data_IF_401596511627
#
_entry.id   IF_401596511627
#
_cell.length_a   1.000
_cell.length_b   1.000
_cell.length_c   1.000
_cell.angle_alpha   90.00
_cell.angle_beta   90.00
_cell.angle_gamma   90.00
#
_symmetry.space_group_name_H-M   'P 1'
#
loop_
_entity.id
_entity.type
_entity.pdbx_description
1 polymer ?
#
# COMPACT_ATOMS: atom_id res chain seq x y z
N UNK A 1 -21.89 -9.99 -21.16
CA UNK A 1 -20.62 -9.57 -20.95
C UNK A 1 -20.85 -8.97 -19.08
N UNK A 2 -19.42 -9.44 -18.96
CA UNK A 2 -19.44 -8.86 -17.42
C UNK A 2 -19.57 -7.10 -17.84
N UNK A 3 -20.69 -6.19 -16.41
CA UNK A 3 -20.83 -5.17 -15.94
C UNK A 3 -19.47 -4.90 -15.03
N UNK A 4 -19.53 -3.49 -15.44
CA UNK A 4 -18.64 -3.01 -14.31
C UNK A 4 -19.03 -3.28 -12.53
N UNK A 5 -20.02 -3.59 -12.23
CA UNK A 5 -20.56 -3.43 -10.96
C UNK A 5 -20.68 -5.30 -10.42
N UNK A 6 -20.30 -6.02 -11.63
CA UNK A 6 -19.93 -7.50 -11.62
C UNK A 6 -18.64 -7.89 -11.37
N UNK A 7 -17.75 -6.58 -11.85
CA UNK A 7 -16.44 -7.42 -11.22
C UNK A 7 -16.27 -6.66 -10.42
N UNK A 8 -16.85 -5.29 -9.68
CA UNK A 8 -16.57 -5.36 -7.93
C UNK A 8 -16.91 -5.92 -7.32
N UNK A 9 -18.07 -6.56 -7.90
CA UNK A 9 -18.91 -7.50 -6.39
C UNK A 9 -17.62 -9.00 -6.67
N UNK A 10 -17.58 -9.67 -7.43
CA UNK A 10 -16.01 -10.89 -7.54
C UNK A 10 -15.28 -9.77 -6.89
N UNK A 11 -14.37 -8.86 -7.39
CA UNK A 11 -13.14 -8.45 -6.60
C UNK A 11 -13.40 -8.74 -4.99
N UNK A 12 -14.76 -8.16 -4.01
CA UNK A 12 -15.07 -7.87 -2.77
C UNK A 12 -14.99 -9.56 -2.33
N UNK A 13 -16.30 -10.38 -3.48
CA UNK A 13 -16.27 -11.75 -2.36
C UNK A 13 -15.78 -13.11 -2.92
N UNK A 14 -15.06 -12.82 -4.02
CA UNK A 14 -14.28 -13.86 -4.45
C UNK A 14 -13.12 -14.12 -3.44
N UNK A 15 -12.59 -15.53 -3.58
CA UNK A 15 -11.55 -15.99 -2.65
C UNK A 15 -10.44 -16.87 -3.44
N UNK A 16 -11.01 -17.49 -4.56
CA UNK A 16 -10.35 -17.94 -5.49
C UNK A 16 -8.92 -17.32 -6.35
N UNK A 17 -7.75 -17.12 -5.90
CA UNK A 17 -6.49 -16.44 -6.21
C UNK A 17 -6.23 -16.69 -7.84
N UNK A 18 -6.45 -17.70 -8.37
CA UNK A 18 -6.05 -17.02 -9.96
C UNK A 18 -7.71 -16.24 -10.38
N UNK A 19 -8.42 -16.34 -9.74
CA UNK A 19 -9.78 -15.70 -10.51
C UNK A 19 -9.47 -14.13 -10.17
N UNK A 20 -8.84 -13.71 -8.33
CA UNK A 20 -8.21 -12.58 -8.10
C UNK A 20 -7.54 -11.83 -8.82
N UNK A 21 -6.00 -13.05 -9.43
CA UNK A 21 -4.98 -12.38 -9.86
C UNK A 21 -5.58 -12.01 -11.58
N UNK A 22 -6.73 -12.28 -11.92
CA UNK A 22 -7.13 -12.13 -13.38
C UNK A 22 -7.66 -10.70 -13.11
N UNK A 23 -8.67 -10.75 -11.82
CA UNK A 23 -8.93 -9.36 -12.09
C UNK A 23 -8.05 -7.73 -11.75
N UNK A 24 -7.08 -8.16 -11.76
CA UNK A 24 -5.88 -6.99 -11.47
C UNK A 24 -5.78 -6.85 -12.84
N UNK A 25 -6.02 -6.85 -13.72
CA UNK A 25 -5.86 -6.35 -15.38
C UNK A 25 -7.28 -5.77 -15.35
N UNK A 26 -8.66 -5.70 -14.58
CA UNK A 26 -9.36 -4.94 -14.85
C UNK A 26 -8.95 -3.40 -15.27
N UNK A 27 -9.93 -2.52 -16.50
CA UNK A 27 -9.30 -1.22 -16.00
C UNK A 27 -9.89 -0.10 -15.16
N UNK A 28 -10.97 -0.73 -14.40
CA UNK A 28 -11.87 -0.20 -13.75
C UNK A 28 -10.57 0.37 -12.30
N UNK A 29 -10.32 1.34 -11.55
CA UNK A 29 -9.75 1.68 -10.32
C UNK A 29 -10.20 1.70 -8.87
N UNK A 30 -11.66 1.09 -9.34
CA UNK A 30 -12.60 1.10 -8.24
C UNK A 30 -12.63 -0.53 -7.72
N UNK A 31 -12.48 -1.47 -9.04
CA UNK A 31 -12.00 -2.44 -8.83
C UNK A 31 -10.50 -3.22 -8.27
N UNK A 32 -9.69 -2.81 -8.55
CA UNK A 32 -8.86 -2.50 -7.98
C UNK A 32 -8.44 -2.04 -6.48
N UNK A 33 -8.93 -0.90 -6.22
CA UNK A 33 -9.09 -0.98 -4.75
C UNK A 33 -9.88 -2.28 -4.27
N UNK A 34 -10.92 -2.67 -4.42
CA UNK A 34 -11.49 -3.90 -3.67
C UNK A 34 -10.62 -4.96 -4.03
N UNK A 35 -10.08 -5.29 -4.95
CA UNK A 35 -8.66 -6.22 -4.51
C UNK A 35 -8.02 -6.39 -3.51
N UNK A 36 -7.32 -4.69 -3.23
CA UNK A 36 -6.58 -4.26 -2.18
C UNK A 36 -7.33 -4.11 -0.75
N UNK A 37 -8.62 -4.51 -0.41
CA UNK A 37 -9.62 -4.51 0.58
C UNK A 37 -9.77 -6.30 0.64
N UNK A 38 -9.65 -6.56 -0.26
CA UNK A 38 -10.26 -7.86 -0.30
C UNK A 38 -9.03 -9.17 0.72
N UNK A 39 -9.61 -9.23 1.92
CA UNK A 39 -8.41 -10.10 2.69
C UNK A 39 -7.77 -11.65 1.59
N UNK A 40 -8.75 -11.95 1.02
CA UNK A 40 -8.04 -13.45 0.09
C UNK A 40 -6.97 -13.30 -1.09
N UNK A 41 -7.19 -11.65 -1.50
CA UNK A 41 -6.10 -11.44 -2.61
C UNK A 41 -4.43 -11.86 -2.19
N UNK A 42 -4.26 -12.71 -3.30
CA UNK A 42 -3.01 -13.31 -3.00
C UNK A 42 -1.53 -12.10 -3.34
N UNK A 43 -0.48 -12.30 -2.24
CA UNK A 43 0.68 -11.12 -2.70
C UNK A 43 1.26 -10.63 -3.90
N UNK A 44 1.10 -11.61 -4.68
CA UNK A 44 1.48 -11.53 -5.89
C UNK A 44 0.53 -10.47 -6.68
N UNK A 45 -0.68 -10.75 -6.48
CA UNK A 45 -1.65 -9.70 -7.00
C UNK A 45 -1.81 -8.81 -6.43
N UNK A 46 -1.27 -8.40 -5.06
CA UNK A 46 -0.91 -6.92 -4.31
C UNK A 46 0.45 -6.46 -5.10
N UNK A 47 1.11 -6.86 -5.22
CA UNK A 47 2.58 -6.54 -5.81
C UNK A 47 2.29 -6.03 -7.51
N UNK A 48 1.48 -6.85 -7.96
CA UNK A 48 1.00 -6.40 -9.49
C UNK A 48 0.08 -4.88 -9.46
N UNK A 49 -0.61 -4.85 -8.02
CA UNK A 49 -1.25 -4.00 -8.05
C UNK A 49 -0.64 -2.22 -7.39
N UNK A 50 0.29 -2.50 -7.03
CA UNK A 50 1.68 -1.77 -6.38
C UNK A 50 1.91 -0.71 -7.72
N UNK A 51 2.17 -1.35 -9.08
CA UNK A 51 2.57 -0.93 -10.13
C UNK A 51 1.68 -0.26 -10.96
N UNK A 52 0.34 -0.07 -10.62
CA UNK A 52 -0.41 0.22 -11.81
C UNK A 52 -0.89 1.95 -11.44
N UNK A 53 -0.74 2.21 -12.16
CA UNK A 53 -1.23 3.99 -12.60
C UNK A 53 -2.38 4.26 -12.93
N UNK A 54 -2.86 5.52 -12.72
CA UNK A 54 -4.28 5.31 -12.88
C UNK A 54 -4.60 7.44 -12.47
N UNK A 55 -5.27 7.97 -11.84
CA UNK A 55 -5.44 9.24 -11.25
C UNK A 55 -4.50 9.19 -10.25
N UNK A 56 -4.17 10.76 -9.17
CA UNK A 56 -3.25 10.47 -8.27
C UNK A 56 -4.38 10.51 -6.85
N UNK A 57 -5.72 10.43 -7.09
CA UNK A 57 -6.75 10.06 -6.10
C UNK A 57 -6.86 8.53 -5.67
N UNK A 58 -6.80 7.87 -6.43
CA UNK A 58 -7.35 6.38 -6.94
C UNK A 58 -5.33 6.03 -6.28
N UNK A 59 -4.48 6.39 -6.84
CA UNK A 59 -3.10 6.00 -6.45
C UNK A 59 -2.89 5.86 -5.47
N UNK A 60 -2.79 6.71 -4.88
CA UNK A 60 -2.44 7.05 -3.30
C UNK A 60 -3.63 6.72 -2.59
N UNK A 61 -5.41 6.34 -3.11
CA UNK A 61 -6.00 5.09 -2.17
C UNK A 61 -5.69 4.00 -2.42
N UNK A 62 -5.33 3.96 -3.53
CA UNK A 62 -4.36 2.06 -3.83
C UNK A 62 -3.49 1.99 -3.00
N UNK A 63 -2.30 2.76 -3.01
CA UNK A 63 -1.07 2.27 -1.96
C UNK A 63 -1.70 2.24 -0.78
N UNK A 64 -2.19 2.91 -0.37
CA UNK A 64 -2.52 3.30 1.44
C UNK A 64 -3.51 1.75 1.63
N UNK A 65 -4.47 1.22 1.20
CA UNK A 65 -5.00 -0.06 1.26
C UNK A 65 -3.99 -1.08 0.96
N UNK A 66 -3.02 -1.42 -0.08
CA UNK A 66 -1.38 -2.15 -0.22
C UNK A 66 -0.68 -2.44 1.26
N UNK A 67 -0.86 -0.80 1.30
CA UNK A 67 -0.07 -0.77 3.19
C UNK A 67 -0.55 -1.52 4.02
N UNK A 68 -1.35 -1.17 4.56
CA UNK A 68 -2.40 -1.78 5.40
C UNK A 68 -2.86 -3.09 5.24
N UNK A 69 -2.91 -3.70 3.92
CA UNK A 69 -3.55 -5.53 3.81
C UNK A 69 -2.67 -6.50 4.94
N UNK A 70 -3.48 -7.37 4.96
CA UNK A 70 -2.74 -8.38 6.36
C UNK A 70 -1.89 -8.94 5.31
N UNK A 71 -2.33 -9.52 3.86
CA UNK A 71 -1.37 -10.23 3.64
C UNK A 71 0.06 -9.75 2.82
N UNK A 72 -0.28 -8.41 2.82
CA UNK A 72 1.28 -7.84 2.32
C UNK A 72 2.80 -8.08 2.91
N UNK A 73 3.14 -8.96 2.43
CA UNK A 73 3.98 -9.70 2.96
C UNK A 73 5.59 -8.42 2.36
N UNK A 74 6.72 -8.65 3.00
CA UNK A 74 7.91 -8.24 2.58
C UNK A 74 8.08 -7.38 1.13
N UNK A 75 8.09 -8.26 0.46
CA UNK A 75 7.95 -8.21 -1.10
C UNK A 75 6.65 -7.40 -1.44
N UNK A 76 5.23 -7.19 -1.24
CA UNK A 76 4.75 -6.39 -1.80
C UNK A 76 5.00 -4.73 -0.86
N UNK A 77 4.70 -5.07 0.51
CA UNK A 77 5.77 -3.47 1.11
C UNK A 77 6.63 -2.92 0.32
N UNK A 78 7.95 -3.92 0.11
CA UNK A 78 8.73 -2.95 -0.77
C UNK A 78 8.30 -2.60 -1.68
N UNK A 79 7.51 -3.33 -2.38
CA UNK A 79 6.90 -2.54 -3.77
C UNK A 79 6.12 -1.50 -3.54
N UNK A 80 5.32 -1.25 -2.94
CA UNK A 80 4.45 -0.23 -1.85
C UNK A 80 5.20 0.47 -1.75
N UNK A 81 6.33 0.81 -1.40
CA UNK A 81 7.65 1.72 -0.88
C UNK A 81 7.83 2.31 -1.99
N UNK A 82 8.79 1.61 -2.75
CA UNK A 82 8.94 2.15 -4.01
C UNK A 82 8.21 3.11 -4.77
N UNK A 83 7.04 2.36 -5.00
CA UNK A 83 5.73 3.27 -5.57
C UNK A 83 5.29 4.72 -4.89
N UNK A 84 4.74 4.90 -3.86
CA UNK A 84 5.23 5.80 -2.83
C UNK A 84 6.74 6.87 -2.90
N UNK A 85 7.78 6.17 -3.10
CA UNK A 85 8.81 6.86 -3.22
C UNK A 85 9.00 8.25 -4.34
N UNK A 86 8.73 6.81 -5.80
CA UNK A 86 8.25 7.73 -6.69
C UNK A 86 7.54 8.76 -6.81
N UNK A 87 5.86 8.40 -6.14
CA UNK A 87 5.08 9.53 -6.02
C UNK A 87 5.55 10.81 -5.44
N UNK A 88 6.25 10.60 -4.45
CA UNK A 88 6.83 11.29 -3.24
C UNK A 88 7.29 12.38 -4.16
N UNK A 89 8.78 12.06 -4.98
CA UNK A 89 9.45 12.75 -5.59
C UNK A 89 9.12 13.36 -7.54
N UNK A 90 7.83 13.04 -7.42
CA UNK A 90 6.88 13.57 -8.69
C UNK A 90 6.15 14.91 -7.79
N UNK A 91 5.87 14.84 -6.48
CA UNK A 91 5.27 16.05 -5.74
C UNK A 91 4.29 15.60 -5.25
N UNK A 92 3.49 14.44 -5.68
CA UNK A 92 2.31 13.81 -5.05
C UNK A 92 2.61 14.05 -3.45
N UNK A 93 1.31 13.50 -2.84
CA UNK A 93 1.21 13.21 -1.09
C UNK A 93 0.34 11.98 -0.77
N UNK A 94 1.21 11.14 -1.23
CA UNK A 94 0.35 9.37 -0.83
C UNK A 94 1.07 9.69 0.69
N UNK A 95 0.38 10.61 2.06
CA UNK A 95 1.05 10.36 3.31
C UNK A 95 0.10 9.63 3.82
N UNK A 96 -1.19 8.89 3.67
CA UNK A 96 -1.62 8.05 4.37
C UNK A 96 -0.84 6.53 3.99
N UNK A 97 -0.47 6.05 2.57
CA UNK A 97 0.44 5.03 2.72
C UNK A 97 2.07 5.22 3.36
N UNK A 98 2.55 6.51 3.18
CA UNK A 98 3.84 6.57 4.11
C UNK A 98 3.50 6.21 5.68
N UNK A 99 2.48 6.84 6.18
CA UNK A 99 2.11 6.55 7.65
C UNK A 99 1.77 4.79 8.13
N UNK A 100 1.39 4.24 6.87
CA UNK A 100 0.59 2.74 7.34
C UNK A 100 2.03 2.29 7.00
N UNK A 101 2.94 2.49 5.95
CA UNK A 101 4.21 1.78 6.17
C UNK A 101 5.33 1.86 7.32
N UNK A 102 5.08 2.83 8.25
CA UNK A 102 5.77 3.06 9.27
C UNK A 102 5.12 2.43 10.69
N UNK A 103 4.26 1.37 10.22
CA UNK A 103 3.71 0.71 11.28
C UNK A 103 4.12 -0.63 11.14
N UNK A 104 4.73 -0.69 9.52
CA UNK A 104 5.05 -2.04 9.31
C UNK A 104 5.80 -2.81 9.81
N UNK A 105 6.14 -3.84 10.52
CA UNK A 105 7.17 -3.96 11.50
C UNK A 105 8.12 -5.05 10.43
N UNK A 106 7.78 -5.58 9.40
CA UNK A 106 8.11 -6.01 8.33
C UNK A 106 9.03 -5.66 7.82
N UNK A 107 8.91 -3.94 7.80
CA UNK A 107 9.97 -2.71 6.97
C UNK A 107 10.59 -2.40 8.02
N UNK A 108 12.47 -2.41 6.92
CA UNK A 108 13.37 -1.42 7.92
C UNK A 108 12.88 -0.30 8.54
N UNK A 109 13.31 0.35 9.52
CA UNK A 109 12.53 1.75 10.19
C UNK A 109 13.52 3.17 9.08
N UNK A 110 14.76 2.49 8.79
CA UNK A 110 15.55 3.46 8.17
C UNK A 110 15.27 3.00 6.48
N UNK A 111 14.76 1.70 6.15
CA UNK A 111 14.53 2.20 4.77
C UNK A 111 13.02 2.91 4.70
N UNK A 112 11.76 3.03 5.68
CA UNK A 112 10.70 4.07 5.22
C UNK A 112 10.92 5.54 5.98
N UNK A 113 11.95 5.76 6.96
CA UNK A 113 13.02 6.72 6.91
C UNK A 113 12.81 8.28 6.21
N UNK A 114 13.32 7.37 4.55
CA UNK A 114 14.04 7.84 3.63
C UNK A 114 12.99 8.51 2.91
N UNK A 115 12.09 7.88 2.62
CA UNK A 115 10.40 8.52 2.69
C UNK A 115 10.54 10.54 2.62
N UNK A 116 11.05 10.49 4.20
CA UNK A 116 10.92 12.04 4.52
C UNK A 116 11.74 12.56 4.26
N UNK A 117 12.76 12.26 3.34
CA UNK A 117 14.03 13.27 2.58
C UNK A 117 13.73 13.57 1.18
N UNK A 118 12.30 12.85 0.66
CA UNK A 118 11.98 12.69 -0.80
C UNK A 118 11.32 14.53 -1.22
N UNK A 119 11.30 14.71 -1.89
CA UNK A 119 10.60 16.29 -2.48
C UNK A 119 9.79 16.58 -1.99
N UNK A 120 8.41 15.53 -1.92
CA UNK A 120 7.12 15.36 -1.79
C UNK A 120 7.20 15.43 0.34
N UNK A 121 7.90 15.26 0.85
CA UNK A 121 7.63 15.38 2.03
C UNK A 121 7.89 16.83 2.62
N UNK A 122 6.42 16.71 3.01
CA UNK A 122 6.14 18.02 3.98
C UNK A 122 6.82 18.01 5.28
N UNK A 123 6.82 19.38 5.93
CA UNK A 123 7.43 18.98 7.23
C UNK A 123 6.55 18.26 8.09
N UNK A 124 5.17 18.43 8.04
CA UNK A 124 3.93 17.51 8.74
C UNK A 124 4.52 16.28 8.74
N UNK A 125 4.08 15.65 7.21
CA UNK A 125 4.76 14.14 6.69
C UNK A 125 6.23 13.51 7.76
N UNK A 126 6.65 14.37 7.84
CA UNK A 126 8.39 14.01 8.51
C UNK A 126 8.20 13.97 10.04
N UNK A 127 7.31 14.79 10.73
CA UNK A 127 7.53 14.87 12.09
C UNK A 127 6.42 13.48 12.21
N UNK A 128 5.18 13.15 11.67
CA UNK A 128 4.56 12.05 11.94
C UNK A 128 5.43 10.62 11.71
N UNK A 129 5.98 10.58 10.45
CA UNK A 129 6.66 9.34 10.23
C UNK A 129 7.58 9.26 11.13
N UNK A 130 8.53 10.23 11.93
CA UNK A 130 9.76 10.20 13.13
C UNK A 130 9.01 9.83 14.30
N UNK A 131 7.57 9.88 14.39
CA UNK A 131 7.27 9.96 15.83
C UNK A 131 6.79 8.65 16.21
N UNK A 132 6.11 7.84 14.83
CA UNK A 132 5.69 6.73 14.26
C UNK A 132 6.79 5.37 14.28
N UNK A 133 8.13 6.30 13.54
CA UNK A 133 8.86 4.65 13.79
C UNK A 133 9.54 4.89 15.28
N UNK A 134 9.54 5.94 16.09
CA UNK A 134 10.23 5.96 17.31
C UNK A 134 9.22 4.82 18.59
N UNK A 135 8.00 5.06 18.30
CA UNK A 135 7.04 4.49 18.60
C UNK A 135 7.17 2.78 18.42
N UNK A 136 7.31 2.72 16.87
CA UNK A 136 7.39 1.51 16.83
C UNK A 136 8.85 0.90 17.32
N UNK A 137 9.95 1.10 17.16
CA UNK A 137 11.37 0.62 17.86
C UNK A 137 11.28 0.64 19.06
N UNK A 138 10.37 1.50 20.25
CA UNK A 138 10.16 1.40 21.77
C UNK A 138 9.06 -0.21 21.78
N UNK A 139 8.44 0.24 20.97
CA UNK A 139 7.22 -0.93 21.02
C UNK A 139 8.03 -2.49 21.11
N UNK A 140 8.83 -2.44 19.84
CA UNK A 140 9.95 -3.39 19.60
C UNK A 140 11.07 -3.79 20.59
N UNK A 141 11.78 -3.10 21.45
CA UNK A 141 12.32 -3.37 22.39
C UNK A 141 11.60 -3.62 23.54
N UNK A 142 10.64 -3.52 24.07
CA UNK A 142 9.80 -3.65 25.21
C UNK A 142 8.95 -4.94 25.37
N UNK A 143 9.07 -5.62 24.14
CA UNK A 143 8.20 -6.69 23.73
C UNK A 143 9.33 -7.94 23.92
N UNK A 144 10.51 -7.74 23.90
CA UNK A 144 11.88 -8.70 24.10
C UNK A 144 12.26 -9.06 25.44
N UNK A 145 11.58 -8.24 26.85
CA UNK A 145 11.85 -8.50 28.12
C UNK A 145 10.91 -9.51 28.57
#
# INVERSE_FOLDING_TARGET
>A
MPTPADYLALAHTERDSLVLRRLVKCPYPFVRQALAVNPHTPPEALQELSRTRDSVWNDNRLLHLLAEHPRSDLVVLRAVLEAVAARLDDGERPYAAVLALAGRSELDADEVRRLGTLRGASARLRHLLDRRLIVRIEAAYCGQG
#
